data_IF_285935693813
#
_entry.id   IF_285935693813
#
_cell.length_a   1.000
_cell.length_b   1.000
_cell.length_c   1.000
_cell.angle_alpha   90.00
_cell.angle_beta   90.00
_cell.angle_gamma   90.00
#
_symmetry.space_group_name_H-M   'P 1'
#
loop_
_entity.id
_entity.type
_entity.pdbx_description
1 polymer ?
#
# COMPACT_ATOMS: atom_id res chain seq x y z
N UNK A 1 -0.87 -19.68 -37.10
CA UNK A 1 -1.51 -18.63 -36.65
C UNK A 1 -2.39 -19.66 -35.84
N UNK A 2 -3.17 -20.10 -34.73
CA UNK A 2 -3.56 -20.59 -34.15
C UNK A 2 -4.09 -19.65 -33.42
N UNK A 3 -5.87 -19.04 -33.65
CA UNK A 3 -6.64 -18.52 -32.45
C UNK A 3 -6.61 -18.92 -31.78
N UNK A 4 -5.62 -18.56 -30.18
CA UNK A 4 -5.84 -19.07 -29.07
C UNK A 4 -6.75 -18.59 -27.99
N UNK A 5 -7.81 -19.33 -27.75
CA UNK A 5 -8.96 -19.08 -27.22
C UNK A 5 -9.34 -17.40 -26.25
N UNK A 6 -9.89 -16.72 -26.53
CA UNK A 6 -10.42 -15.58 -25.69
C UNK A 6 -11.26 -16.25 -25.00
N UNK A 7 -11.14 -17.58 -24.36
CA UNK A 7 -12.03 -18.24 -23.91
C UNK A 7 -12.01 -19.21 -22.62
N UNK A 8 -10.37 -18.72 -22.20
CA UNK A 8 -9.66 -19.22 -21.05
C UNK A 8 -10.31 -18.39 -19.90
N UNK A 9 -10.86 -19.46 -19.02
CA UNK A 9 -11.76 -18.67 -17.81
C UNK A 9 -10.87 -17.52 -17.15
N UNK A 10 -9.30 -18.00 -17.56
CA UNK A 10 -8.50 -17.27 -16.62
C UNK A 10 -8.27 -15.45 -17.28
N UNK A 11 -8.60 -15.26 -18.45
CA UNK A 11 -8.25 -14.51 -19.43
C UNK A 11 -8.96 -12.86 -18.86
N UNK A 12 -10.05 -13.29 -17.95
CA UNK A 12 -10.43 -12.22 -17.83
C UNK A 12 -9.84 -11.31 -16.15
N UNK A 13 -9.02 -12.29 -15.48
CA UNK A 13 -8.33 -11.92 -14.31
C UNK A 13 -7.28 -11.44 -14.70
N UNK A 14 -6.40 -12.06 -15.94
CA UNK A 14 -5.10 -11.75 -16.69
C UNK A 14 -5.75 -9.82 -17.15
N UNK A 15 -6.64 -9.93 -17.61
CA UNK A 15 -7.02 -8.20 -18.19
C UNK A 15 -7.22 -7.62 -17.31
N UNK A 16 -8.02 -7.75 -16.54
CA UNK A 16 -7.91 -6.87 -14.93
C UNK A 16 -6.88 -7.00 -14.14
N UNK A 17 -5.67 -7.60 -14.07
CA UNK A 17 -4.25 -7.47 -13.42
C UNK A 17 -3.77 -6.09 -14.06
N UNK A 18 -3.49 -6.50 -15.49
CA UNK A 18 -2.63 -5.59 -16.74
C UNK A 18 -2.98 -4.40 -16.56
N UNK A 19 -4.81 -4.34 -16.74
CA UNK A 19 -5.11 -2.83 -16.49
C UNK A 19 -4.86 -1.80 -15.11
N UNK A 20 -5.43 -2.82 -13.95
CA UNK A 20 -5.34 -1.99 -12.72
C UNK A 20 -3.94 -1.89 -12.24
N UNK A 21 -2.59 -3.05 -12.22
CA UNK A 21 -1.30 -2.66 -12.44
C UNK A 21 -0.51 -2.09 -13.09
N UNK A 22 -1.23 -1.48 -14.70
CA UNK A 22 -1.26 0.01 -15.33
C UNK A 22 -1.49 1.25 -14.26
N UNK A 23 -2.23 1.51 -14.73
CA UNK A 23 -3.17 2.74 -13.91
C UNK A 23 -2.69 2.37 -12.42
N UNK A 24 -2.09 1.71 -11.45
CA UNK A 24 -1.43 2.21 -10.37
C UNK A 24 0.02 2.30 -10.36
N UNK A 25 0.64 1.89 -11.33
CA UNK A 25 1.87 2.22 -11.53
C UNK A 25 2.11 4.11 -12.01
N UNK A 26 0.79 3.86 -12.83
CA UNK A 26 1.44 5.08 -13.38
C UNK A 26 0.83 6.19 -12.39
N UNK A 27 0.02 6.54 -11.30
CA UNK A 27 -0.04 7.27 -9.84
C UNK A 27 1.12 6.36 -9.25
N UNK A 28 1.99 5.83 -8.90
CA UNK A 28 2.73 5.26 -7.88
C UNK A 28 4.14 6.17 -8.48
N UNK A 29 4.18 6.57 -9.80
CA UNK A 29 5.21 7.55 -10.56
C UNK A 29 4.86 8.72 -10.81
N UNK A 30 3.77 9.27 -10.56
CA UNK A 30 3.04 10.89 -10.80
C UNK A 30 2.72 11.23 -9.09
N UNK A 31 3.32 10.63 -8.46
CA UNK A 31 3.02 11.49 -6.81
C UNK A 31 1.44 11.06 -6.38
N UNK A 32 0.62 10.26 -6.81
CA UNK A 32 -0.52 9.83 -6.90
C UNK A 32 -1.33 10.90 -7.32
N UNK A 33 -1.00 11.51 -8.29
CA UNK A 33 -2.25 12.36 -8.96
C UNK A 33 -3.45 11.95 -9.85
N UNK A 34 -4.18 11.66 -9.18
CA UNK A 34 -5.73 11.20 -9.04
C UNK A 34 -6.42 11.62 -10.34
N UNK A 35 -6.07 12.86 -10.72
CA UNK A 35 -6.60 13.16 -11.77
C UNK A 35 -6.28 12.12 -13.22
N UNK A 36 -5.12 11.85 -13.47
CA UNK A 36 -4.69 11.04 -14.25
C UNK A 36 -5.53 9.37 -14.25
N UNK A 37 -5.81 9.01 -13.30
CA UNK A 37 -6.60 7.59 -13.25
C UNK A 37 -7.21 7.61 -14.24
N UNK A 38 -7.61 6.49 -14.91
CA UNK A 38 -8.19 5.71 -15.82
C UNK A 38 -9.48 4.54 -15.01
N UNK A 39 -10.31 4.42 -15.20
CA UNK A 39 -11.39 3.46 -14.38
C UNK A 39 -10.98 2.16 -15.10
N UNK A 40 -11.20 1.13 -14.49
CA UNK A 40 -10.73 -0.28 -14.21
C UNK A 40 -11.76 -0.88 -14.21
N UNK A 41 -13.38 -0.09 -14.02
CA UNK A 41 -14.27 -0.33 -13.42
C UNK A 41 -15.13 -1.20 -14.39
N UNK A 42 -15.07 -1.16 -15.77
CA UNK A 42 -15.33 -2.15 -16.56
C UNK A 42 -14.88 -3.71 -16.43
N UNK A 43 -13.44 -3.50 -16.94
CA UNK A 43 -12.90 -5.22 -16.36
C UNK A 43 -12.93 -5.45 -14.82
N UNK A 44 -13.35 -4.90 -13.69
CA UNK A 44 -13.58 -5.15 -12.78
C UNK A 44 -15.14 -5.48 -12.40
N UNK A 45 -15.92 -4.93 -13.64
CA UNK A 45 -17.96 -5.38 -13.51
C UNK A 45 -17.50 -6.87 -14.46
N UNK A 46 -16.64 -7.27 -15.29
CA UNK A 46 -17.20 -8.44 -16.02
C UNK A 46 -16.11 -9.61 -15.26
N UNK A 47 -15.17 -9.25 -14.45
CA UNK A 47 -14.78 -10.60 -13.84
C UNK A 47 -15.96 -10.52 -12.68
N UNK A 48 -16.36 -9.83 -11.91
CA UNK A 48 -17.72 -9.61 -10.70
C UNK A 48 -18.92 -11.06 -11.35
N UNK A 49 -18.95 -10.26 -12.63
CA UNK A 49 -20.46 -11.08 -13.44
C UNK A 49 -19.92 -12.06 -13.49
N UNK A 50 -18.46 -12.08 -14.01
CA UNK A 50 -18.19 -13.93 -14.53
C UNK A 50 -18.15 -14.65 -12.86
N UNK A 51 -18.28 -14.59 -11.70
CA UNK A 51 -17.44 -15.44 -10.71
C UNK A 51 -19.31 -15.39 -10.06
N UNK A 52 -20.29 -14.37 -9.81
CA UNK A 52 -21.53 -14.36 -9.78
C UNK A 52 -22.28 -15.66 -10.06
N UNK A 53 -21.79 -15.87 -11.62
CA UNK A 53 -21.89 -17.25 -11.94
C UNK A 53 -21.69 -18.50 -11.95
N UNK A 54 -20.54 -18.23 -11.25
CA UNK A 54 -19.78 -19.36 -10.77
C UNK A 54 -19.73 -19.95 -9.33
N UNK A 55 -20.52 -19.21 -8.85
CA UNK A 55 -20.60 -19.37 -7.20
C UNK A 55 -19.47 -19.07 -6.19
N UNK A 56 -19.00 -18.04 -6.27
CA UNK A 56 -18.57 -17.47 -4.92
C UNK A 56 -19.03 -16.26 -4.33
N UNK A 57 -18.81 -16.31 -2.89
CA UNK A 57 -20.00 -15.41 -1.99
C UNK A 57 -19.62 -14.07 -2.19
N UNK A 58 -20.95 -13.45 -1.86
CA UNK A 58 -21.42 -12.08 -2.22
C UNK A 58 -20.34 -11.07 -1.64
N UNK A 59 -19.08 -11.07 -1.55
CA UNK A 59 -18.28 -10.54 -1.00
C UNK A 59 -18.14 -8.76 -1.20
N UNK A 60 -18.63 -8.61 -2.33
CA UNK A 60 -18.18 -7.55 -3.27
C UNK A 60 -19.47 -6.60 -3.04
N UNK A 61 -20.60 -6.78 -2.10
CA UNK A 61 -21.66 -5.96 -2.29
C UNK A 61 -21.71 -5.23 -1.21
N UNK A 62 -20.78 -3.93 -1.29
CA UNK A 62 -20.65 -2.71 -0.46
C UNK A 62 -21.29 -1.54 -1.27
N UNK A 63 -22.72 -1.45 -1.23
CA UNK A 63 -23.23 0.04 -1.79
C UNK A 63 -22.67 1.11 -1.25
N UNK A 64 -21.88 1.98 -1.63
CA UNK A 64 -21.00 3.09 -1.39
C UNK A 64 -22.25 4.14 -1.10
N UNK A 65 -22.94 3.63 0.15
CA UNK A 65 -23.88 5.06 1.03
C UNK A 65 -23.50 6.02 0.29
N UNK A 66 -23.50 7.05 -0.76
CA UNK A 66 -23.16 8.23 -1.25
C UNK A 66 -24.03 9.04 -0.03
N UNK A 67 -23.36 9.79 1.16
CA UNK A 67 -23.81 10.78 1.91
C UNK A 67 -24.86 11.44 1.43
N UNK A 68 -26.01 11.76 2.04
CA UNK A 68 -26.66 12.08 1.70
C UNK A 68 -26.80 13.45 2.31
N UNK A 69 -26.24 14.83 1.77
CA UNK A 69 -25.85 15.47 2.11
C UNK A 69 -27.09 16.62 2.49
N UNK A 70 -27.16 16.80 3.86
CA UNK A 70 -28.01 17.96 4.16
C UNK A 70 -27.59 18.92 4.08
N UNK A 71 -28.24 19.75 2.99
CA UNK A 71 -28.61 21.07 2.41
C UNK A 71 -28.80 21.94 3.56
N UNK A 72 -27.38 22.77 3.69
CA UNK A 72 -27.62 24.23 4.37
C UNK A 72 -26.65 24.57 4.69
N UNK A 73 -25.79 25.24 4.22
CA UNK A 73 -24.28 26.21 4.44
C UNK A 73 -24.26 26.22 2.92
N UNK A 74 -23.73 27.66 2.35
CA UNK A 74 -22.35 27.95 1.38
C UNK A 74 -21.08 27.95 1.89
N UNK A 75 -20.78 26.66 1.80
CA UNK A 75 -19.01 26.53 2.20
C UNK A 75 -18.54 26.90 1.22
N UNK A 76 -17.34 27.53 1.16
CA UNK A 76 -16.19 28.12 0.33
C UNK A 76 -15.84 27.60 -0.70
N UNK A 77 -15.56 27.92 -1.68
CA UNK A 77 -15.20 27.11 -2.98
C UNK A 77 -14.00 26.20 -2.19
N UNK A 78 -12.99 26.60 -1.94
CA UNK A 78 -11.69 26.24 -1.31
C UNK A 78 -11.93 24.90 -0.70
N UNK A 79 -12.90 24.50 0.13
CA UNK A 79 -13.37 23.88 0.67
C UNK A 79 -14.37 22.71 0.38
N UNK A 80 -15.09 23.30 -0.86
CA UNK A 80 -15.29 22.13 -1.95
C UNK A 80 -14.42 21.69 -2.88
N UNK A 81 -13.08 22.47 -3.28
CA UNK A 81 -12.16 21.54 -3.93
C UNK A 81 -11.41 20.17 -3.33
N UNK A 82 -11.13 20.82 -2.35
CA UNK A 82 -10.49 19.68 -1.08
C UNK A 82 -11.69 18.18 -0.89
N UNK A 83 -12.78 18.63 -0.88
CA UNK A 83 -13.79 18.04 -0.86
C UNK A 83 -13.80 17.03 -2.11
N UNK A 84 -14.11 17.45 -3.41
CA UNK A 84 -13.81 16.38 -4.52
C UNK A 84 -12.46 15.94 -4.40
N UNK A 85 -11.66 16.46 -4.30
CA UNK A 85 -10.31 15.52 -4.46
C UNK A 85 -10.17 14.79 -3.66
N UNK A 86 -10.77 14.44 -1.84
CA UNK A 86 -10.60 13.51 -1.49
C UNK A 86 -11.90 12.78 -1.58
N UNK A 87 -12.85 12.79 -2.71
CA UNK A 87 -13.48 11.97 -2.97
C UNK A 87 -13.11 11.32 -4.09
N UNK A 88 -12.54 11.96 -4.98
CA UNK A 88 -12.00 11.44 -6.42
C UNK A 88 -10.89 10.23 -6.17
N UNK A 89 -9.79 10.46 -4.68
CA UNK A 89 -8.86 9.22 -4.32
C UNK A 89 -9.78 8.63 -3.60
N UNK A 90 -10.89 9.30 -2.60
CA UNK A 90 -11.78 7.36 -2.32
C UNK A 90 -12.13 6.24 -3.35
N UNK A 91 -12.57 7.14 -4.13
CA UNK A 91 -13.00 6.12 -5.46
C UNK A 91 -11.77 5.06 -6.45
N UNK A 92 -11.11 6.48 -6.37
CA UNK A 92 -9.60 5.68 -7.44
C UNK A 92 -9.02 4.28 -6.06
N UNK A 93 -8.88 4.60 -4.93
CA UNK A 93 -8.47 3.65 -4.09
C UNK A 93 -9.64 2.55 -3.81
N UNK A 94 -11.03 2.95 -3.44
CA UNK A 94 -11.91 1.34 -3.41
C UNK A 94 -11.85 0.57 -5.02
N UNK A 95 -11.89 1.74 -5.91
CA UNK A 95 -11.67 0.21 -7.39
C UNK A 95 -10.67 -0.30 -7.52
N UNK A 96 -9.27 0.15 -7.24
CA UNK A 96 -8.03 -0.61 -7.20
C UNK A 96 -8.00 -2.01 -6.01
N UNK A 97 -8.65 -1.43 -5.07
CA UNK A 97 -8.96 -1.99 -3.77
C UNK A 97 -9.50 -3.50 -3.86
N UNK A 98 -10.67 -3.28 -4.50
CA UNK A 98 -11.70 -3.93 -5.26
C UNK A 98 -11.10 -4.86 -6.32
N UNK A 99 -10.18 -4.44 -6.98
CA UNK A 99 -9.73 -5.05 -8.46
C UNK A 99 -8.47 -6.26 -7.60
N UNK A 100 -8.09 -5.65 -6.80
CA UNK A 100 -7.11 -6.47 -6.16
C UNK A 100 -6.87 -7.23 -5.10
N UNK A 101 -8.14 -7.05 -4.33
CA UNK A 101 -9.24 -8.21 -3.87
C UNK A 101 -9.53 -8.98 -4.43
N UNK A 102 -10.25 -8.94 -5.92
CA UNK A 102 -10.45 -9.91 -6.79
C UNK A 102 -9.90 -10.83 -7.43
N UNK A 103 -8.79 -10.16 -7.81
CA UNK A 103 -7.30 -10.88 -8.03
C UNK A 103 -6.70 -11.85 -7.26
N UNK A 104 -6.63 -11.64 -6.14
CA UNK A 104 -6.05 -12.09 -4.86
C UNK A 104 -7.19 -13.64 -4.88
N UNK A 105 -8.75 -13.36 -4.82
CA UNK A 105 -9.62 -14.56 -4.85
C UNK A 105 -9.24 -15.43 -6.00
N UNK A 106 -9.39 -14.61 -7.14
CA UNK A 106 -8.99 -15.60 -8.39
C UNK A 106 -7.89 -16.57 -8.54
N UNK A 107 -6.73 -16.00 -7.99
CA UNK A 107 -5.49 -16.78 -7.76
C UNK A 107 -5.21 -17.98 -7.01
N UNK A 108 -6.41 -18.11 -5.54
CA UNK A 108 -6.54 -19.01 -4.68
C UNK A 108 -7.14 -19.92 -5.12
N UNK A 109 -8.17 -19.36 -6.41
CA UNK A 109 -9.57 -20.13 -6.75
C UNK A 109 -8.91 -20.96 -8.05
N UNK A 110 -8.02 -20.65 -9.30
CA UNK A 110 -7.35 -21.40 -9.89
C UNK A 110 -6.08 -21.96 -9.72
N UNK A 111 -5.86 -21.94 -8.01
CA UNK A 111 -4.60 -22.83 -7.76
C UNK A 111 -3.11 -22.16 -8.56
N UNK A 112 -2.90 -20.95 -9.01
CA UNK A 112 -1.97 -20.32 -10.13
C UNK A 112 -0.43 -20.25 -9.54
N UNK A 113 -0.61 -19.75 -8.01
CA UNK A 113 0.57 -20.40 -7.28
C UNK A 113 0.68 -21.28 -5.76
N UNK A 114 0.95 -22.39 -5.59
CA UNK A 114 0.83 -23.27 -4.82
C UNK A 114 2.04 -23.04 -3.44
N UNK A 115 1.38 -23.14 -1.89
CA UNK A 115 1.85 -22.83 -1.25
C UNK A 115 3.25 -23.48 -0.65
N UNK A 116 3.32 -24.33 -1.26
CA UNK A 116 4.90 -25.20 -0.65
C UNK A 116 5.93 -24.73 -2.08
N UNK A 117 5.18 -24.07 -3.24
CA UNK A 117 6.28 -23.69 -4.67
C UNK A 117 7.28 -23.00 -4.17
N UNK A 118 8.69 -23.33 -4.57
CA UNK A 118 9.81 -22.37 -4.57
C UNK A 118 9.69 -21.48 -5.95
N UNK A 119 10.59 -20.55 -5.83
CA UNK A 119 10.31 -19.14 -6.87
C UNK A 119 10.58 -19.43 -8.09
N UNK A 120 11.32 -20.28 -8.35
CA UNK A 120 12.34 -21.36 -9.66
C UNK A 120 10.79 -22.36 -10.08
N UNK A 121 9.91 -22.43 -9.55
CA UNK A 121 9.03 -23.54 -9.90
C UNK A 121 7.55 -22.49 -10.69
N UNK A 122 7.22 -21.63 -10.04
CA UNK A 122 6.41 -20.48 -10.46
C UNK A 122 6.48 -20.30 -12.07
N UNK A 123 5.35 -20.69 -12.43
CA UNK A 123 5.64 -19.99 -14.06
C UNK A 123 5.67 -18.52 -14.03
N UNK A 124 6.07 -18.54 -15.13
CA UNK A 124 6.83 -16.83 -15.06
C UNK A 124 5.12 -16.05 -15.51
N UNK A 125 4.63 -16.28 -15.83
CA UNK A 125 3.36 -15.23 -16.23
C UNK A 125 2.71 -15.02 -15.20
N UNK A 126 2.70 -15.78 -14.05
CA UNK A 126 1.83 -15.95 -12.92
C UNK A 126 2.53 -15.32 -11.22
N UNK A 127 3.98 -14.77 -11.73
CA UNK A 127 4.81 -13.85 -10.82
C UNK A 127 4.41 -13.02 -10.51
N UNK A 128 3.75 -12.24 -11.20
CA UNK A 128 2.62 -10.94 -11.27
C UNK A 128 1.95 -10.71 -9.78
N UNK A 129 0.96 -11.89 -9.76
CA UNK A 129 0.50 -12.32 -8.70
C UNK A 129 0.95 -12.67 -7.45
N UNK A 130 2.00 -12.91 -7.37
CA UNK A 130 2.66 -12.23 -5.99
C UNK A 130 3.08 -11.21 -5.16
N UNK A 131 2.66 -9.85 -6.37
CA UNK A 131 2.62 -8.65 -5.62
C UNK A 131 1.45 -8.58 -5.03
N UNK A 132 0.21 -8.86 -5.28
CA UNK A 132 -0.69 -8.46 -4.71
C UNK A 132 -1.26 -8.21 -3.20
N UNK A 133 -0.68 -8.97 -2.66
CA UNK A 133 -0.75 -8.38 -1.28
C UNK A 133 -0.27 -7.20 -0.57
N UNK A 134 0.79 -6.58 -1.31
CA UNK A 134 1.52 -5.60 -1.57
C UNK A 134 0.71 -4.43 -2.22
N UNK A 135 0.10 -4.63 -3.59
CA UNK A 135 -0.86 -3.81 -4.28
C UNK A 135 -2.06 -3.37 -3.47
N UNK A 136 -2.41 -4.13 -2.65
CA UNK A 136 -3.67 -4.14 -1.55
C UNK A 136 -3.24 -3.41 -0.52
N UNK A 137 -2.56 -3.94 0.22
CA UNK A 137 -1.83 -2.68 1.45
C UNK A 137 -1.53 -1.39 1.37
N UNK A 138 -0.90 -1.47 -0.05
CA UNK A 138 -0.22 0.10 -0.57
C UNK A 138 -1.61 0.77 -1.12
N UNK A 139 -2.70 0.54 -1.54
CA UNK A 139 -3.65 0.97 -2.14
C UNK A 139 -4.44 1.32 -0.42
N UNK A 140 -4.65 0.39 0.00
CA UNK A 140 -5.09 0.82 1.22
C UNK A 140 -4.33 1.81 2.23
N UNK A 141 -3.53 1.91 2.26
CA UNK A 141 -2.68 3.29 3.11
C UNK A 141 -3.02 4.62 2.32
N UNK A 142 -3.33 4.37 1.61
CA UNK A 142 -3.22 6.11 0.51
C UNK A 142 -4.95 6.15 1.08
N UNK A 143 -5.65 5.89 1.88
CA UNK A 143 -7.71 5.12 1.71
C UNK A 143 -7.44 6.85 2.64
N UNK A 144 -8.01 7.43 2.64
CA UNK A 144 -8.57 9.11 2.85
C UNK A 144 -9.52 9.24 4.18
N UNK A 145 -9.84 7.61 4.63
CA UNK A 145 -10.80 7.75 6.04
C UNK A 145 -10.01 7.48 7.46
N UNK A 146 -10.14 8.58 7.81
CA UNK A 146 -9.45 8.81 9.63
C UNK A 146 -10.48 8.32 10.25
N UNK A 147 -11.47 8.07 9.80
CA UNK A 147 -12.46 7.40 11.40
C UNK A 147 -11.98 5.81 11.00
N UNK A 148 -12.02 5.03 10.43
CA UNK A 148 -11.36 3.65 10.10
C UNK A 148 -9.96 3.20 10.33
N UNK A 149 -8.76 4.84 10.73
CA UNK A 149 -7.62 4.46 10.35
C UNK A 149 -6.94 3.35 10.86
N UNK A 150 -7.47 3.33 12.19
CA UNK A 150 -6.76 2.54 12.63
C UNK A 150 -7.44 0.74 12.37
N UNK A 151 -8.64 0.70 11.97
CA UNK A 151 -9.08 -0.93 11.30
C UNK A 151 -8.18 -1.10 10.00
N UNK A 152 -8.03 0.14 9.10
CA UNK A 152 -7.42 0.20 7.81
C UNK A 152 -5.83 -0.20 7.91
N UNK A 153 -5.17 0.49 8.80
CA UNK A 153 -3.43 0.13 9.10
C UNK A 153 -3.33 -1.28 9.89
N UNK A 154 -4.97 -2.02 10.90
CA UNK A 154 -4.14 -3.38 11.01
C UNK A 154 -4.10 -4.35 10.01
N UNK A 155 -5.43 -4.01 8.98
CA UNK A 155 -5.63 -4.56 7.84
C UNK A 155 -4.42 -4.62 7.01
N UNK A 156 -3.80 -3.60 6.46
CA UNK A 156 -2.46 -3.47 5.85
C UNK A 156 -1.02 -3.82 6.33
N UNK A 157 -1.14 -3.71 7.94
CA UNK A 157 0.18 -4.35 8.31
C UNK A 157 -0.01 -6.06 7.88
N UNK A 158 -1.59 -6.67 8.28
CA UNK A 158 -1.33 -7.95 7.49
C UNK A 158 -1.35 -8.43 6.33
N UNK A 159 -1.33 -7.43 5.00
CA UNK A 159 -1.29 -7.65 3.63
C UNK A 159 0.65 -7.66 3.83
N UNK A 160 1.00 -6.75 3.94
CA UNK A 160 2.34 -6.64 4.10
C UNK A 160 3.16 -8.00 4.73
N UNK A 161 2.67 -8.21 5.95
CA UNK A 161 3.16 -9.12 6.71
C UNK A 161 3.26 -10.64 5.65
N UNK A 162 2.18 -11.25 5.29
CA UNK A 162 1.43 -11.69 4.22
C UNK A 162 2.53 -11.30 3.18
N UNK A 163 2.80 -10.48 2.15
CA UNK A 163 3.34 -10.62 1.42
C UNK A 163 5.03 -10.45 1.59
N UNK A 164 5.16 -10.25 2.88
CA UNK A 164 6.88 -10.12 2.94
C UNK A 164 7.18 -11.66 3.79
N UNK A 165 6.55 -12.43 4.30
CA UNK A 165 6.51 -13.89 4.09
C UNK A 165 6.93 -15.06 3.19
N UNK A 166 5.76 -14.27 2.15
CA UNK A 166 6.04 -15.22 1.15
C UNK A 166 7.06 -15.39 -0.21
N UNK A 167 7.95 -13.65 0.20
CA UNK A 167 9.43 -13.58 -0.52
C UNK A 167 10.09 -14.14 0.44
N UNK A 168 10.14 -14.23 1.89
CA UNK A 168 11.44 -14.95 2.12
C UNK A 168 11.04 -16.36 2.33
N UNK A 169 9.90 -16.58 1.97
CA UNK A 169 9.84 -18.28 2.15
C UNK A 169 10.58 -19.01 0.63
N UNK A 170 10.12 -18.36 -0.42
CA UNK A 170 11.03 -17.93 -1.72
C UNK A 170 12.16 -17.74 -2.41
N UNK A 171 12.53 -17.50 -0.71
CA UNK A 171 14.28 -16.80 -0.63
C UNK A 171 14.17 -15.73 -1.81
N UNK A 172 13.30 -14.83 -2.23
CA UNK A 172 13.61 -13.39 -2.63
C UNK A 172 14.11 -12.33 -2.30
N UNK A 173 13.98 -12.36 -0.62
CA UNK A 173 14.54 -11.47 -0.06
C UNK A 173 16.32 -11.49 0.07
N UNK A 174 16.71 -10.23 0.11
CA UNK A 174 18.58 -10.23 -0.02
C UNK A 174 18.77 -9.99 1.59
N UNK A 175 20.08 -10.57 1.44
CA UNK A 175 20.52 -10.75 2.90
C UNK A 175 20.36 -9.34 3.79
N UNK A 176 20.71 -8.42 3.52
CA UNK A 176 20.21 -7.06 4.41
C UNK A 176 18.32 -6.70 4.26
N UNK A 177 17.94 -6.99 3.86
CA UNK A 177 16.33 -7.19 3.59
C UNK A 177 15.81 -8.06 4.58
N UNK A 178 16.63 -9.31 5.00
CA UNK A 178 16.24 -10.60 5.38
C UNK A 178 16.64 -10.17 6.87
N UNK A 179 17.71 -9.54 7.01
CA UNK A 179 18.12 -8.97 8.55
C UNK A 179 17.30 -7.99 8.94
N UNK A 180 16.92 -7.05 8.40
CA UNK A 180 15.86 -6.49 8.91
C UNK A 180 14.27 -7.04 9.55
N UNK A 181 13.56 -7.70 8.52
CA UNK A 181 12.90 -8.33 8.62
C UNK A 181 12.72 -9.68 9.96
N UNK A 182 13.61 -10.01 10.12
CA UNK A 182 13.67 -11.25 10.91
C UNK A 182 14.04 -10.53 12.21
N UNK A 183 14.74 -9.50 12.35
CA UNK A 183 15.05 -8.55 13.75
C UNK A 183 13.42 -7.72 13.95
N UNK A 184 12.58 -7.63 13.33
CA UNK A 184 11.99 -6.63 13.97
C UNK A 184 10.39 -7.14 13.63
N UNK A 185 9.99 -8.33 12.40
CA UNK A 185 8.37 -8.48 12.25
C UNK A 185 8.50 -9.99 11.83
N UNK A 186 9.49 -10.85 11.88
CA UNK A 186 9.22 -12.33 12.27
C UNK A 186 9.21 -12.50 13.44
N UNK A 187 7.89 -13.24 13.99
CA UNK A 187 8.11 -14.35 14.95
C UNK A 187 8.51 -15.13 15.29
N UNK A 188 9.44 -15.74 14.34
CA UNK A 188 9.65 -17.24 14.55
C UNK A 188 10.85 -17.23 14.00
N UNK A 189 11.99 -16.79 15.10
CA UNK A 189 13.33 -17.28 15.39
C UNK A 189 13.15 -17.80 16.69
N UNK A 190 13.21 -19.39 17.48
CA UNK A 190 13.64 -19.33 18.85
C UNK A 190 15.31 -19.18 18.66
N UNK A 191 16.32 -18.48 18.02
CA UNK A 191 17.70 -18.80 17.79
C UNK A 191 17.95 -17.32 18.52
N UNK A 192 17.44 -16.17 18.49
CA UNK A 192 18.22 -14.94 18.79
C UNK A 192 18.25 -14.73 20.02
N UNK A 193 19.25 -15.80 20.73
CA UNK A 193 19.57 -15.22 21.96
C UNK A 193 20.45 -14.61 21.92
N UNK A 194 20.60 -13.25 22.38
CA UNK A 194 21.84 -13.07 23.39
C UNK A 194 22.68 -11.99 22.93
N UNK A 195 22.27 -10.69 23.40
CA UNK A 195 23.30 -9.55 23.63
C UNK A 195 23.48 -8.74 22.89
N UNK A 196 23.28 -7.89 22.16
CA UNK A 196 23.29 -7.04 21.16
C UNK A 196 22.92 -5.32 21.47
N UNK A 197 22.64 -4.76 21.89
CA UNK A 197 21.98 -3.68 22.10
C UNK A 197 22.22 -2.20 21.84
N UNK A 198 24.05 -2.93 21.76
CA UNK A 198 24.92 -1.46 21.94
C UNK A 198 25.73 -1.23 20.03
N UNK A 199 25.49 -2.60 19.56
CA UNK A 199 26.18 -2.42 18.21
C UNK A 199 25.47 -2.40 16.82
N UNK A 200 24.12 -2.70 17.07
CA UNK A 200 22.92 -2.86 16.50
C UNK A 200 22.30 -1.70 15.29
N UNK A 201 22.91 -0.36 16.25
CA UNK A 201 22.25 0.82 15.77
C UNK A 201 23.37 1.61 14.38
N UNK A 202 24.74 1.29 14.47
CA UNK A 202 25.35 2.17 13.72
C UNK A 202 25.00 0.72 12.20
N UNK A 203 24.89 -0.60 12.04
CA UNK A 203 24.76 -1.42 11.48
C UNK A 203 23.52 -1.43 10.97
N UNK A 204 22.11 -1.17 11.48
CA UNK A 204 20.89 -0.68 10.97
C UNK A 204 21.25 0.47 10.00
N UNK A 205 21.80 1.27 10.58
CA UNK A 205 21.57 2.54 10.05
C UNK A 205 22.32 2.50 8.66
N UNK A 206 22.99 1.75 8.60
CA UNK A 206 23.97 1.76 7.45
C UNK A 206 23.22 0.16 6.53
N UNK A 207 22.59 -0.69 6.72
CA UNK A 207 21.33 -1.19 6.45
C UNK A 207 20.39 -0.80 5.72
N UNK A 208 19.90 0.42 5.95
CA UNK A 208 18.59 1.51 6.04
C UNK A 208 19.46 2.18 4.55
N UNK A 209 20.47 2.85 4.44
CA UNK A 209 21.86 3.65 3.54
C UNK A 209 21.68 2.39 2.58
N UNK A 210 22.29 1.50 2.51
CA UNK A 210 22.25 0.59 1.34
C UNK A 210 20.76 0.09 0.69
N UNK A 211 19.72 0.20 1.51
CA UNK A 211 18.64 -0.01 1.01
C UNK A 211 18.01 1.34 -0.08
N UNK A 212 18.24 2.64 0.68
CA UNK A 212 18.20 3.65 0.26
C UNK A 212 18.67 3.53 -1.29
N UNK A 213 19.63 3.12 -1.20
CA UNK A 213 20.72 3.53 -2.48
C UNK A 213 20.16 2.06 -3.52
N UNK A 214 19.95 1.00 -2.94
CA UNK A 214 19.01 0.04 -3.90
C UNK A 214 17.78 0.68 -4.56
N UNK A 215 16.94 0.67 -3.49
CA UNK A 215 15.78 1.53 -4.19
C UNK A 215 15.40 2.30 -5.41
N UNK A 216 16.64 3.03 -5.16
CA UNK A 216 16.92 4.23 -6.54
C UNK A 216 17.74 3.85 -7.50
N UNK A 217 18.15 2.44 -7.40
CA UNK A 217 19.09 2.28 -8.86
C UNK A 217 18.08 1.10 -9.24
N UNK A 218 17.00 0.69 -8.43
CA UNK A 218 15.62 -0.34 -8.96
C UNK A 218 14.82 0.29 -10.15
N UNK A 219 14.53 1.51 -8.62
CA UNK A 219 13.33 2.60 -9.44
C UNK A 219 13.67 2.87 -11.21
N UNK A 220 15.22 3.86 -11.15
CA UNK A 220 15.74 3.97 -12.38
C UNK A 220 15.68 2.93 -13.14
N UNK A 221 16.11 1.81 -12.88
CA UNK A 221 16.29 0.64 -13.98
C UNK A 221 14.86 0.10 -14.85
N UNK A 222 13.97 0.51 -13.55
CA UNK A 222 12.37 -0.42 -14.07
C UNK A 222 11.95 1.18 -14.88
N UNK A 223 11.94 2.06 -14.68
CA UNK A 223 11.28 3.26 -15.33
C UNK A 223 12.01 3.38 -16.71
N UNK A 224 13.60 2.96 -16.34
CA UNK A 224 14.25 2.84 -18.32
C UNK A 224 13.77 2.07 -18.93
N UNK A 225 13.34 1.07 -18.48
CA UNK A 225 12.18 -0.44 -18.76
C UNK A 225 10.89 -0.36 -19.26
N UNK A 226 10.24 0.22 -18.73
CA UNK A 226 9.10 0.63 -19.09
C UNK A 226 8.93 1.95 -19.97
N UNK A 227 9.82 2.86 -19.89
CA UNK A 227 9.87 3.82 -21.43
C UNK A 227 10.51 2.79 -22.36
N UNK A 228 11.18 1.73 -22.47
CA UNK A 228 11.13 1.09 -23.32
C UNK A 228 10.41 0.59 -24.02
N UNK A 229 9.80 -0.46 -23.16
CA UNK A 229 8.31 -0.93 -23.69
C UNK A 229 7.43 -0.18 -24.12
N UNK A 230 7.79 1.26 -23.85
CA UNK A 230 6.31 1.99 -24.34
C UNK A 230 5.19 2.51 -23.34
N UNK A 231 4.61 1.13 -23.22
CA UNK A 231 3.41 1.17 -21.85
C UNK A 231 3.86 0.27 -20.62
N UNK A 232 3.24 -0.27 -19.60
CA UNK A 232 3.31 -0.86 -18.10
C UNK A 232 2.40 -2.07 -19.32
N UNK A 233 1.25 -1.75 -20.09
CA UNK A 233 0.45 -2.65 -20.03
C UNK A 233 0.82 -3.32 -21.38
N UNK A 234 1.52 -3.15 -22.42
CA UNK A 234 2.56 -3.31 -23.33
C UNK A 234 3.37 -4.61 -22.80
N UNK A 235 4.25 -4.12 -21.81
CA UNK A 235 4.51 -5.20 -20.81
C UNK A 235 4.25 -6.01 -19.85
N UNK A 236 3.04 -6.15 -19.60
CA UNK A 236 2.19 -7.15 -19.14
C UNK A 236 1.38 -7.98 -20.37
N UNK A 237 1.30 -7.75 -21.20
CA UNK A 237 0.44 -8.23 -22.14
C UNK A 237 1.28 -9.19 -22.99
N UNK A 238 2.69 -8.86 -22.36
CA UNK A 238 3.49 -9.77 -22.93
C UNK A 238 3.24 -10.91 -22.85
N UNK A 239 3.41 -11.94 -24.26
CA UNK A 239 3.02 -13.46 -23.89
C UNK A 239 4.33 -14.03 -24.53
N UNK A 240 4.63 -14.90 -23.76
CA UNK A 240 5.92 -16.05 -23.79
C UNK A 240 6.15 -16.85 -25.38
N UNK A 241 6.27 -16.06 -26.35
CA UNK A 241 6.04 -17.10 -28.03
C UNK A 241 7.82 -17.26 -27.97
N UNK A 242 8.26 -18.77 -27.75
CA UNK A 242 9.04 -19.21 -28.17
C UNK A 242 10.72 -18.74 -27.81
N UNK A 243 10.93 -17.11 -27.44
CA UNK A 243 11.97 -16.64 -26.76
C UNK A 243 12.22 -16.46 -26.05
N UNK A 244 13.62 -17.12 -25.70
CA UNK A 244 13.71 -17.58 -24.35
C UNK A 244 14.85 -16.26 -23.56
N UNK A 245 15.18 -15.36 -24.22
CA UNK A 245 15.74 -14.14 -23.81
C UNK A 245 15.03 -13.01 -23.18
N UNK A 246 13.84 -13.44 -23.92
CA UNK A 246 12.36 -12.48 -23.60
C UNK A 246 11.48 -13.13 -22.69
N UNK A 247 11.94 -14.06 -22.88
CA UNK A 247 11.30 -14.68 -20.86
C UNK A 247 11.92 -14.23 -19.80
N UNK A 248 13.04 -14.68 -19.79
CA UNK A 248 14.66 -13.99 -19.07
C UNK A 248 14.25 -12.94 -18.33
N UNK A 249 14.33 -12.17 -19.25
CA UNK A 249 13.93 -10.19 -19.44
C UNK A 249 12.73 -10.00 -18.42
N UNK A 250 11.81 -10.67 -18.93
CA UNK A 250 9.98 -10.05 -18.55
C UNK A 250 10.45 -11.01 -16.88
N UNK A 251 10.60 -12.38 -17.03
CA UNK A 251 11.02 -12.73 -15.36
C UNK A 251 11.88 -12.19 -14.31
N UNK A 252 12.45 -11.10 -15.21
CA UNK A 252 13.95 -10.67 -14.08
C UNK A 252 13.04 -8.89 -13.69
N UNK A 253 12.32 -8.61 -15.05
CA UNK A 253 11.84 -7.36 -15.02
C UNK A 253 11.06 -7.62 -13.76
N UNK A 254 9.84 -8.72 -13.06
CA UNK A 254 8.67 -8.88 -12.22
C UNK A 254 9.51 -9.09 -11.26
N UNK A 255 10.72 -9.87 -11.07
CA UNK A 255 11.77 -10.08 -9.65
C UNK A 255 12.22 -8.70 -9.39
N UNK A 256 11.97 -7.72 -9.95
CA UNK A 256 13.38 -6.46 -9.51
C UNK A 256 11.48 -5.63 -8.96
N UNK A 257 10.83 -5.52 -9.34
CA UNK A 257 9.15 -5.04 -8.72
C UNK A 257 9.43 -5.32 -7.68
N UNK A 258 9.00 -6.73 -7.47
CA UNK A 258 8.75 -7.79 -6.12
C UNK A 258 10.30 -7.26 -4.88
N UNK A 259 11.29 -6.77 -5.27
CA UNK A 259 12.54 -6.14 -4.35
C UNK A 259 12.15 -5.07 -4.17
N UNK A 260 11.62 -4.71 -5.51
CA UNK A 260 11.14 -2.57 -4.61
C UNK A 260 9.90 -2.57 -4.06
N UNK A 261 9.33 -3.74 -4.19
CA UNK A 261 7.84 -3.39 -3.34
C UNK A 261 8.26 -4.17 -1.68
N UNK A 262 9.16 -4.99 -1.88
CA UNK A 262 9.88 -5.46 -0.43
C UNK A 262 10.70 -4.37 0.46
N UNK A 263 11.49 -3.57 -0.35
CA UNK A 263 11.62 -2.27 0.55
C UNK A 263 10.95 -1.84 1.00
N UNK A 264 9.69 -1.24 -0.03
CA UNK A 264 8.78 -0.41 0.33
C UNK A 264 7.63 -0.87 1.75
N UNK A 265 7.83 -2.24 1.14
CA UNK A 265 7.00 -2.72 2.63
C UNK A 265 7.15 -2.44 3.74
N UNK A 266 8.85 -2.49 3.94
CA UNK A 266 9.39 -2.74 5.07
C UNK A 266 9.34 -1.00 5.69
N UNK A 267 9.27 -0.18 4.80
CA UNK A 267 9.22 1.43 4.97
C UNK A 267 7.84 1.52 5.41
N UNK A 268 6.85 1.20 4.93
CA UNK A 268 5.46 0.93 5.38
C UNK A 268 5.14 0.66 6.63
N UNK A 269 6.01 -0.75 6.68
CA UNK A 269 5.71 -0.91 8.10
C UNK A 269 6.23 -0.56 9.99
N UNK A 270 7.38 0.11 9.21
CA UNK A 270 8.24 0.95 10.02
C UNK A 270 6.98 2.45 10.17
N UNK A 271 6.62 2.82 9.24
CA UNK A 271 5.92 3.93 8.95
C UNK A 271 4.09 3.59 10.40
N UNK A 272 3.77 2.17 10.03
CA UNK A 272 2.30 1.77 10.69
C UNK A 272 2.59 1.83 12.22
N UNK A 273 3.88 1.01 12.34
CA UNK A 273 4.58 0.65 14.00
C UNK A 273 5.07 2.18 14.18
N UNK A 274 5.18 3.39 13.98
CA UNK A 274 5.08 4.49 14.38
C UNK A 274 3.17 5.40 14.69
N UNK A 275 2.64 5.26 13.63
CA UNK A 275 1.37 5.78 13.60
C UNK A 275 0.36 5.43 14.21
N UNK A 276 -0.01 3.68 14.57
CA UNK A 276 -0.56 3.18 15.67
C UNK A 276 -0.70 3.65 16.88
N UNK A 277 0.01 3.71 17.34
CA UNK A 277 0.09 4.07 18.78
C UNK A 277 -0.58 5.55 19.19
N UNK A 278 -0.23 5.94 18.56
CA UNK A 278 -0.80 7.57 18.28
C UNK A 278 -2.52 7.58 17.86
N UNK A 279 -2.85 6.60 17.25
CA UNK A 279 -4.26 6.41 16.59
C UNK A 279 -5.22 5.56 17.89
N UNK A 280 -4.23 4.85 18.13
CA UNK A 280 -5.16 3.73 19.29
C UNK A 280 -5.27 4.72 20.68
N UNK A 281 -4.47 5.87 21.04
CA UNK A 281 -4.74 6.68 21.97
C UNK A 281 -5.81 7.34 21.61
N UNK A 282 -5.78 7.69 20.68
CA UNK A 282 -6.91 8.82 20.05
C UNK A 282 -8.94 8.17 20.40
N UNK A 283 -8.66 7.03 19.78
CA UNK A 283 -9.79 6.14 20.06
C UNK A 283 -9.96 5.90 21.60
N UNK A 284 -9.11 5.67 22.52
CA UNK A 284 -9.53 4.99 23.64
C UNK A 284 -9.84 6.40 24.40
N UNK A 285 -9.52 7.54 23.82
CA UNK A 285 -9.87 9.06 24.13
C UNK A 285 -11.14 9.53 24.10
N UNK A 286 -11.70 9.22 22.77
CA UNK A 286 -12.62 9.47 21.81
C UNK A 286 -13.83 8.96 23.08
N UNK A 287 -13.45 7.37 23.39
CA UNK A 287 -14.31 6.79 23.97
C UNK A 287 -14.66 7.09 25.79
N UNK A 288 -13.70 7.28 26.11
CA UNK A 288 -13.14 8.01 27.53
C UNK A 288 -14.14 9.25 27.60
N UNK A 289 -14.82 9.98 26.62
CA UNK A 289 -15.14 10.85 26.88
C UNK A 289 -16.74 10.96 26.07
N UNK A 290 -17.08 10.08 25.48
CA UNK A 290 -18.17 9.45 24.57
C UNK A 290 -19.53 9.09 26.46
N UNK A 291 -18.60 8.64 27.03
CA UNK A 291 -19.36 7.72 28.39
C UNK A 291 -19.67 9.01 29.62
N UNK A 292 -19.17 10.59 29.61
CA UNK A 292 -19.52 10.96 30.06
C UNK A 292 -21.13 11.44 29.84
N UNK A 293 -22.08 11.11 30.99
CA UNK A 293 -23.71 11.79 30.79
C UNK A 293 -23.51 13.38 30.83
N UNK A 294 -24.36 13.52 29.50
CA UNK A 294 -24.58 14.91 29.27
C UNK A 294 -25.02 15.83 30.01
N UNK A 295 -24.38 16.52 31.08
CA UNK A 295 -24.77 17.19 32.32
C UNK A 295 -25.46 18.18 31.43
N UNK A 296 -26.46 18.64 31.37
CA UNK A 296 -26.95 19.91 31.03
C UNK A 296 -26.27 21.09 31.68
N UNK A 297 -25.05 21.41 31.81
CA UNK A 297 -24.36 22.87 32.35
C UNK A 297 -25.05 23.81 31.27
N UNK A 298 -26.13 24.15 31.78
CA UNK A 298 -26.13 25.59 31.31
C UNK A 298 -25.44 26.54 31.91
N UNK A 299 -24.83 27.22 30.69
CA UNK A 299 -23.33 27.95 29.89
C UNK A 299 -23.55 29.14 30.91
N UNK A 300 -22.66 29.25 31.97
CA UNK A 300 -22.40 30.14 32.85
C UNK A 300 -21.00 30.63 31.97
N UNK A 301 -21.47 32.04 31.15
CA UNK A 301 -20.42 32.97 30.61
C UNK A 301 -19.08 33.26 30.97
N UNK A 302 -18.12 31.93 30.59
CA UNK A 302 -16.65 32.38 31.28
C UNK A 302 -16.07 33.43 30.17
N UNK A 303 -15.59 33.84 30.76
CA UNK A 303 -14.61 35.33 30.09
C UNK A 303 -13.98 34.77 29.03
N UNK A 304 -13.44 35.25 28.45
CA UNK A 304 -12.19 34.54 27.87
C UNK A 304 -11.02 35.07 28.94
N UNK A 305 -9.87 33.90 28.61
CA UNK A 305 -8.87 33.91 29.54
C UNK A 305 -7.79 35.01 28.64
N UNK A 306 -7.77 36.22 29.05
CA UNK A 306 -6.42 36.91 28.05
C UNK A 306 -4.79 36.25 28.70
N UNK A 307 -3.98 35.50 27.87
CA UNK A 307 -2.55 35.32 28.46
C UNK A 307 -1.74 36.79 28.50
N UNK A 308 -1.54 37.53 29.58
CA UNK A 308 -0.79 38.43 29.63
C UNK A 308 1.07 37.76 29.35
N UNK A 309 1.84 38.37 28.07
CA UNK A 309 3.02 37.87 28.60
C UNK A 309 3.82 38.82 28.94
N UNK A 310 4.31 38.92 30.32
CA UNK A 310 4.97 39.81 30.73
C UNK A 310 6.44 39.67 30.17
N UNK A 311 6.88 40.88 30.11
CA UNK A 311 8.12 41.50 29.58
C UNK A 311 9.60 40.52 30.31
N UNK A 312 9.26 40.29 31.10
CA UNK A 312 10.64 39.84 32.25
C UNK A 312 10.36 38.15 31.75
N UNK A 313 9.64 37.56 30.56
CA UNK A 313 9.65 36.38 30.49
C UNK A 313 11.30 36.09 30.02
N UNK A 314 12.43 35.71 30.84
CA UNK A 314 13.20 34.96 29.74
C UNK A 314 13.58 33.95 28.98
N UNK A 315 12.51 34.08 28.00
CA UNK A 315 12.87 32.77 26.95
C UNK A 315 14.69 32.52 26.40
N UNK A 316 14.86 31.46 27.14
CA UNK A 316 16.14 30.99 27.45
C UNK A 316 17.10 30.56 25.99
N UNK A 317 17.77 31.81 25.48
CA UNK A 317 18.22 32.04 23.97
C UNK A 317 19.34 31.60 24.46
N UNK A 318 19.71 30.06 24.20
CA UNK A 318 21.23 29.47 23.90
C UNK A 318 20.78 28.76 22.58
N UNK A 319 21.67 29.81 21.89
CA UNK A 319 21.79 29.79 19.95
C UNK A 319 22.45 31.17 20.05
N UNK A 320 23.81 31.16 20.70
CA UNK A 320 24.86 31.93 20.55
C UNK A 320 25.95 31.94 20.55
N UNK A 321 26.45 30.64 20.33
CA UNK A 321 28.01 30.42 19.87
C UNK A 321 28.62 29.71 18.80
N UNK A 322 28.98 30.10 17.43
CA UNK A 322 29.74 29.64 16.57
C UNK A 322 29.69 30.55 14.89
N UNK A 323 30.05 31.72 15.44
CA UNK A 323 30.78 32.14 14.08
C UNK A 323 32.08 33.41 14.53
N UNK A 324 32.96 33.03 14.82
CA UNK A 324 34.14 33.51 14.63
C UNK A 324 35.21 33.00 14.52
N UNK A 325 35.32 31.90 13.41
CA UNK A 325 36.75 32.04 12.54
C UNK A 325 36.66 31.92 11.00
#
# INVERSE_FOLDING_TARGET
MESLDSSSDFYLFDRLFNRSFSEYWKLFWTDYDFSKYNSVRKELTECLDFLQTHSLPQYFQHESESPKGDSTKEEPEFQKNIERERLNKLRVVEELQQSFELLSMGCIHFDLISKNEQFEDVHTENIKYLMLPYLTAHVLVEKPDMQNRFSILKKVQIYLIEFMNTLSQMDLLRPDELQLWETKFAKSSEHSGINERGRKSEDIRNLRIKQASFERDLKKSLSETFLSSGSVERFLQFRLAEDSDREEFYRNTLLSILRLFSIQSLNHLNSIEMELPFIERRELNKLAFSDEPKIDVKSSSSKPWFLHIDKNSKVLSHLSHLTQL
#
